data_IF_541318106792
#
_entry.id   IF_541318106792
#
_cell.length_a   1.000
_cell.length_b   1.000
_cell.length_c   1.000
_cell.angle_alpha   90.00
_cell.angle_beta   90.00
_cell.angle_gamma   90.00
#
_symmetry.space_group_name_H-M   'P 1'
#
loop_
_entity.id
_entity.type
_entity.pdbx_description
1 polymer ?
#
# COMPACT_ATOMS: atom_id res chain seq x y z
N UNK A 1 20.24 -23.56 -18.62
CA UNK A 1 19.86 -23.34 -17.78
C UNK A 1 19.47 -22.37 -17.30
N UNK A 2 20.26 -21.05 -17.60
CA UNK A 2 19.21 -19.56 -17.50
C UNK A 2 18.06 -19.40 -17.58
N UNK A 3 16.83 -19.51 -18.64
CA UNK A 3 15.74 -19.98 -18.72
C UNK A 3 15.00 -20.67 -17.48
N UNK A 4 15.84 -21.83 -17.09
CA UNK A 4 15.28 -22.79 -15.97
C UNK A 4 15.11 -21.85 -14.89
N UNK A 5 16.50 -21.29 -14.23
CA UNK A 5 16.51 -20.47 -13.22
C UNK A 5 15.28 -19.38 -13.31
N UNK A 6 15.17 -18.73 -14.02
CA UNK A 6 14.29 -17.11 -14.33
C UNK A 6 13.03 -17.70 -14.10
N UNK A 7 12.57 -19.06 -15.01
CA UNK A 7 11.61 -19.36 -15.21
C UNK A 7 10.68 -20.23 -12.99
N UNK A 8 11.85 -21.24 -12.68
CA UNK A 8 11.93 -21.18 -11.10
C UNK A 8 11.67 -20.16 -10.34
N UNK A 9 12.43 -19.15 -10.14
CA UNK A 9 12.58 -17.36 -9.66
C UNK A 9 11.03 -16.98 -9.78
N UNK A 10 10.51 -16.98 -11.35
CA UNK A 10 8.97 -16.49 -11.61
C UNK A 10 8.13 -17.04 -10.85
N UNK A 11 8.30 -18.15 -10.90
CA UNK A 11 7.25 -19.34 -10.12
C UNK A 11 7.01 -18.62 -8.65
N UNK A 12 8.07 -18.98 -7.89
CA UNK A 12 7.93 -19.14 -6.78
C UNK A 12 7.75 -17.30 -6.06
N UNK A 13 8.32 -16.28 -6.61
CA UNK A 13 8.22 -14.51 -6.33
C UNK A 13 6.10 -15.06 -6.68
N UNK A 14 5.77 -15.75 -7.55
CA UNK A 14 4.30 -15.14 -7.89
C UNK A 14 3.54 -16.14 -6.78
N UNK A 15 3.98 -17.26 -5.90
CA UNK A 15 3.53 -17.92 -4.80
C UNK A 15 3.62 -17.29 -3.52
N UNK A 16 5.16 -16.29 -3.20
CA UNK A 16 4.77 -15.54 -2.42
C UNK A 16 3.87 -14.44 -2.32
N UNK A 17 3.67 -13.87 -3.55
CA UNK A 17 2.60 -12.94 -3.72
C UNK A 17 1.14 -13.59 -3.55
N UNK A 18 0.71 -14.69 -3.82
CA UNK A 18 -0.37 -15.27 -3.62
C UNK A 18 -0.12 -15.85 -1.76
N UNK A 19 0.59 -16.04 -1.20
CA UNK A 19 0.63 -16.47 0.45
C UNK A 19 0.50 -15.16 1.09
N UNK A 20 0.86 -13.72 0.64
CA UNK A 20 0.83 -12.45 0.89
C UNK A 20 -1.10 -11.99 0.70
N UNK A 21 -1.24 -12.19 -0.32
CA UNK A 21 -2.92 -12.17 -0.34
C UNK A 21 -3.79 -13.31 0.29
N UNK A 22 -3.64 -14.37 0.38
CA UNK A 22 -4.13 -15.26 1.77
C UNK A 22 -4.43 -14.67 3.00
N UNK A 23 -3.34 -14.02 3.11
CA UNK A 23 -2.82 -13.43 4.52
C UNK A 23 -3.69 -12.20 4.78
N UNK A 24 -4.34 -11.63 3.56
CA UNK A 24 -5.01 -10.26 3.91
C UNK A 24 -6.50 -10.79 4.14
N UNK A 25 -7.06 -9.78 5.15
CA UNK A 25 -8.16 -9.72 6.07
C UNK A 25 -9.35 -9.37 5.03
N UNK A 26 -11.05 -10.15 4.77
CA UNK A 26 -11.74 -9.48 3.88
C UNK A 26 -11.89 -9.77 2.66
N UNK A 27 -11.26 -10.94 2.61
CA UNK A 27 -11.45 -11.92 1.34
C UNK A 27 -12.32 -12.62 1.41
N UNK A 28 -13.70 -12.93 0.30
CA UNK A 28 -14.94 -13.46 0.50
C UNK A 28 -14.61 -14.98 0.10
N UNK A 29 -15.69 -16.35 0.84
CA UNK A 29 -15.16 -17.48 0.26
C UNK A 29 -14.61 -18.27 -1.36
N UNK A 30 -15.22 -17.32 -1.90
CA UNK A 30 -14.68 -17.47 -3.42
C UNK A 30 -13.72 -17.51 -3.72
N UNK A 31 -12.85 -16.49 -3.09
CA UNK A 31 -11.77 -15.86 -3.55
C UNK A 31 -10.80 -16.35 -2.53
N UNK A 32 -10.97 -17.00 -1.53
CA UNK A 32 -10.05 -17.60 -0.40
C UNK A 32 -9.60 -18.80 -1.45
N UNK A 33 -10.79 -19.20 -1.78
CA UNK A 33 -10.78 -20.89 -2.55
C UNK A 33 -10.32 -20.89 -3.72
N UNK A 34 -10.29 -19.84 -4.48
CA UNK A 34 -9.20 -19.62 -5.93
C UNK A 34 -7.75 -18.99 -5.36
N UNK A 35 -7.46 -18.59 -4.55
CA UNK A 35 -6.29 -18.36 -3.97
C UNK A 35 -5.52 -19.50 -3.64
N UNK A 36 -6.42 -20.72 -2.45
CA UNK A 36 -5.77 -21.81 -2.62
C UNK A 36 -5.33 -22.60 -3.50
N UNK A 37 -6.82 -22.93 -4.62
CA UNK A 37 -5.89 -23.70 -6.13
C UNK A 37 -4.95 -23.18 -6.44
N UNK A 38 -4.72 -21.85 -7.00
CA UNK A 38 -3.75 -21.24 -7.47
C UNK A 38 -2.17 -21.31 -6.40
N UNK A 39 -2.52 -21.46 -5.52
CA UNK A 39 -1.26 -22.06 -4.43
C UNK A 39 -0.80 -23.46 -4.87
N UNK A 40 -1.65 -24.25 -5.06
CA UNK A 40 -1.93 -25.53 -5.10
C UNK A 40 -0.78 -25.53 -6.67
N UNK A 41 -1.61 -25.60 -7.40
CA UNK A 41 -1.23 -25.21 -8.92
C UNK A 41 0.57 -24.96 -9.14
N UNK A 42 0.86 -23.90 -8.48
CA UNK A 42 1.71 -23.11 -8.42
C UNK A 42 2.59 -23.99 -7.51
N UNK A 43 2.61 -24.86 -6.93
CA UNK A 43 3.49 -25.79 -6.02
C UNK A 43 3.73 -26.37 -6.88
N UNK A 44 3.03 -27.16 -7.72
CA UNK A 44 2.78 -28.21 -8.67
C UNK A 44 4.06 -27.83 -9.71
N UNK A 45 3.82 -26.97 -10.47
CA UNK A 45 4.54 -26.22 -11.56
C UNK A 45 5.88 -26.03 -10.63
N UNK A 46 6.06 -25.58 -9.86
CA UNK A 46 7.37 -25.54 -8.85
C UNK A 46 7.90 -26.52 -8.79
N UNK A 47 7.29 -27.52 -8.32
CA UNK A 47 7.70 -28.66 -8.26
C UNK A 47 8.34 -29.72 -9.59
N UNK A 48 7.69 -29.31 -10.59
CA UNK A 48 8.22 -30.02 -11.93
C UNK A 48 8.95 -29.25 -12.64
N UNK A 49 9.21 -27.66 -12.26
CA UNK A 49 10.16 -26.64 -13.14
C UNK A 49 11.37 -27.30 -12.15
N UNK A 50 11.60 -27.37 -10.78
CA UNK A 50 12.67 -28.14 -9.79
C UNK A 50 13.37 -28.97 -10.27
N UNK A 51 12.64 -29.96 -10.42
CA UNK A 51 13.21 -31.38 -11.13
C UNK A 51 14.37 -31.17 -12.72
N UNK A 52 13.53 -30.12 -13.14
CA UNK A 52 14.15 -29.61 -13.87
C UNK A 52 15.20 -28.91 -14.27
N UNK A 53 15.46 -27.53 -13.28
CA UNK A 53 16.23 -27.22 -12.96
C UNK A 53 17.80 -28.17 -12.00
N UNK A 54 16.95 -29.32 -11.25
CA UNK A 54 17.89 -30.41 -10.40
C UNK A 54 19.14 -30.72 -11.46
N UNK A 55 17.90 -31.88 -12.57
CA UNK A 55 18.99 -31.84 -13.61
C UNK A 55 20.08 -31.65 -14.41
N UNK A 56 19.56 -29.91 -14.19
CA UNK A 56 20.69 -29.19 -15.49
C UNK A 56 21.30 -28.50 -14.52
N UNK A 57 21.76 -28.48 -12.85
CA UNK A 57 22.41 -27.54 -12.31
C UNK A 57 24.22 -28.87 -12.38
N UNK A 58 23.68 -29.98 -11.93
CA UNK A 58 25.20 -30.46 -11.69
C UNK A 58 25.87 -30.34 -13.50
N UNK A 59 25.17 -30.13 -14.35
CA UNK A 59 25.95 -30.03 -15.94
C UNK A 59 26.87 -28.72 -15.68
N UNK A 60 26.36 -27.45 -15.25
CA UNK A 60 26.80 -26.27 -15.21
C UNK A 60 28.59 -26.45 -14.83
N UNK A 61 29.17 -25.31 -15.37
CA UNK A 61 30.50 -24.92 -15.33
C UNK A 61 30.22 -23.04 -14.50
N UNK A 62 30.89 -23.47 -13.01
CA UNK A 62 31.14 -24.05 -11.88
C UNK A 62 29.41 -24.96 -11.98
N UNK A 63 29.51 -25.87 -11.04
CA UNK A 63 28.05 -26.98 -11.13
C UNK A 63 27.24 -26.51 -9.74
N UNK A 64 26.58 -26.23 -9.80
CA UNK A 64 25.16 -25.66 -8.81
C UNK A 64 24.78 -26.14 -8.04
N UNK A 65 24.53 -26.16 -6.68
CA UNK A 65 23.89 -26.89 -6.22
C UNK A 65 22.15 -26.99 -6.16
N UNK A 66 22.33 -28.54 -5.83
CA UNK A 66 20.66 -29.33 -6.05
C UNK A 66 19.78 -28.50 -5.17
N UNK A 67 18.33 -27.79 -5.73
CA UNK A 67 17.87 -27.52 -4.65
C UNK A 67 16.58 -28.54 -4.29
N UNK A 68 16.15 -28.80 -2.42
CA UNK A 68 14.76 -29.42 -2.25
C UNK A 68 13.53 -28.32 -2.35
N UNK A 69 12.56 -29.23 -2.61
CA UNK A 69 10.92 -28.76 -2.78
C UNK A 69 10.77 -27.92 -1.37
N UNK A 70 11.62 -28.81 0.06
CA UNK A 70 11.57 -27.98 1.19
C UNK A 70 11.53 -26.42 1.52
N UNK A 71 13.31 -26.58 0.86
CA UNK A 71 13.91 -25.22 1.19
C UNK A 71 13.27 -24.09 0.36
N UNK A 72 13.27 -24.13 -0.89
CA UNK A 72 12.23 -23.66 -2.08
C UNK A 72 11.12 -23.25 -1.27
N UNK A 73 10.31 -23.86 -0.75
CA UNK A 73 8.77 -24.02 0.43
C UNK A 73 9.22 -22.87 1.48
N UNK A 74 9.75 -22.90 1.86
CA UNK A 74 10.21 -22.11 3.40
C UNK A 74 10.43 -20.68 2.87
N UNK A 75 11.15 -20.48 2.02
CA UNK A 75 11.32 -19.46 1.26
C UNK A 75 10.31 -18.34 1.55
N UNK A 76 10.58 -17.12 2.44
CA UNK A 76 9.31 -16.52 2.49
C UNK A 76 9.89 -14.88 1.67
N UNK A 77 11.06 -14.65 1.86
CA UNK A 77 11.83 -13.53 0.99
C UNK A 77 12.31 -13.74 -0.09
N UNK A 78 12.38 -12.92 -0.73
CA UNK A 78 13.39 -12.76 -2.23
C UNK A 78 14.95 -13.23 -2.23
N UNK A 79 15.74 -12.70 -1.10
CA UNK A 79 17.07 -12.85 -1.08
C UNK A 79 17.31 -14.46 -0.22
N UNK A 80 16.83 -15.00 0.09
CA UNK A 80 16.86 -15.97 0.79
C UNK A 80 16.86 -17.53 -0.51
N UNK A 81 16.57 -16.89 -1.66
CA UNK A 81 16.84 -17.91 -2.74
C UNK A 81 17.93 -18.14 -3.11
N UNK A 82 18.47 -18.90 -3.08
CA UNK A 82 20.04 -19.60 -3.69
C UNK A 82 20.02 -19.38 -5.23
N UNK A 83 18.89 -19.42 -5.81
CA UNK A 83 19.04 -19.26 -7.27
C UNK A 83 18.83 -18.27 -7.66
N UNK A 84 18.24 -16.82 -7.18
CA UNK A 84 19.48 -15.70 -7.53
C UNK A 84 20.38 -15.14 -7.21
N UNK A 85 21.16 -15.98 -6.93
CA UNK A 85 22.73 -15.95 -6.04
C UNK A 85 23.73 -15.86 -7.47
N UNK A 86 22.92 -17.12 -7.85
CA UNK A 86 23.82 -17.39 -9.54
C UNK A 86 23.85 -16.31 -10.26
N UNK A 87 22.90 -16.01 -10.80
CA UNK A 87 22.25 -15.12 -11.52
C UNK A 87 22.51 -13.77 -11.20
N UNK A 88 22.50 -13.44 -10.07
CA UNK A 88 22.59 -11.75 -9.73
C UNK A 88 23.52 -11.24 -8.52
N UNK A 89 25.14 -11.82 -9.30
CA UNK A 89 25.95 -11.56 -8.16
C UNK A 89 26.69 -9.98 -8.18
N UNK A 90 25.93 -9.50 -8.68
CA UNK A 90 26.14 -8.12 -8.54
C UNK A 90 25.40 -7.38 -7.40
N UNK A 91 24.32 -7.87 -7.32
CA UNK A 91 22.84 -7.63 -6.62
C UNK A 91 23.15 -8.00 -5.19
N UNK A 92 23.54 -8.83 -4.97
CA UNK A 92 24.00 -10.04 -3.67
C UNK A 92 25.15 -9.05 -2.66
N UNK A 93 26.02 -8.26 -3.41
CA UNK A 93 26.98 -7.84 -2.54
C UNK A 93 26.36 -6.47 -2.19
N UNK A 94 25.35 -6.03 -2.72
CA UNK A 94 24.78 -5.02 -1.92
C UNK A 94 24.28 -4.76 -0.62
N UNK A 95 24.53 -4.11 0.76
CA UNK A 95 24.42 -3.96 2.16
C UNK A 95 23.03 -4.41 2.21
N UNK A 96 21.96 -3.95 1.50
CA UNK A 96 20.03 -4.39 1.28
C UNK A 96 20.18 -5.69 1.09
N UNK A 97 20.66 -6.32 1.03
CA UNK A 97 20.68 -8.03 0.80
C UNK A 97 21.03 -8.79 2.27
N UNK A 98 21.58 -8.34 2.87
CA UNK A 98 21.54 -8.45 4.71
C UNK A 98 20.39 -8.11 5.09
N UNK A 99 19.79 -9.33 5.80
CA UNK A 99 18.14 -9.20 6.62
C UNK A 99 18.27 -8.20 7.63
N UNK A 100 19.53 -8.23 8.44
CA UNK A 100 19.54 -7.06 9.31
C UNK A 100 20.03 -5.25 8.97
N UNK A 101 20.21 -5.05 7.90
CA UNK A 101 20.37 -3.88 7.09
C UNK A 101 19.09 -3.50 6.55
N UNK A 102 18.12 -4.48 6.09
CA UNK A 102 17.19 -4.32 5.30
C UNK A 102 15.92 -4.08 6.67
N UNK A 103 15.94 -4.69 7.92
CA UNK A 103 15.11 -4.06 8.97
C UNK A 103 15.63 -3.24 9.63
N UNK A 104 16.84 -2.17 9.37
CA UNK A 104 17.53 -1.16 9.95
C UNK A 104 16.81 -0.40 8.76
N UNK A 105 17.20 -0.43 7.84
CA UNK A 105 15.94 0.29 6.53
C UNK A 105 15.18 0.67 6.50
N UNK A 106 13.87 -0.61 6.71
CA UNK A 106 12.70 -0.09 7.00
C UNK A 106 12.46 0.40 7.92
N UNK A 107 12.97 0.50 9.03
CA UNK A 107 12.73 1.13 10.49
C UNK A 107 13.07 2.55 10.73
N UNK A 108 14.36 2.95 9.45
CA UNK A 108 15.04 4.13 9.52
C UNK A 108 13.79 4.90 8.15
N UNK A 109 13.37 4.62 7.26
CA UNK A 109 12.40 5.12 6.27
C UNK A 109 11.38 4.90 6.39
N UNK A 110 10.67 3.94 7.42
CA UNK A 110 9.79 4.67 8.31
C UNK A 110 9.27 6.26 9.28
N UNK A 111 10.96 6.30 9.65
CA UNK A 111 11.10 7.46 10.23
C UNK A 111 10.76 7.98 9.42
N UNK A 112 11.96 8.07 8.13
CA UNK A 112 11.87 9.85 7.29
C UNK A 112 10.55 9.93 6.83
N UNK A 113 10.09 9.07 6.18
CA UNK A 113 8.32 9.29 5.98
C UNK A 113 7.85 9.31 6.97
N UNK A 114 7.51 9.43 8.24
CA UNK A 114 6.17 9.82 8.96
C UNK A 114 6.79 11.34 9.38
N UNK A 115 8.34 11.95 9.16
CA UNK A 115 8.74 12.83 9.60
C UNK A 115 7.63 14.04 8.21
N UNK A 116 7.52 13.50 6.92
CA UNK A 116 7.18 14.27 5.87
C UNK A 116 5.49 14.18 5.83
N UNK A 117 4.92 12.96 6.19
CA UNK A 117 3.95 12.85 6.63
C UNK A 117 3.17 13.65 7.47
N UNK A 118 3.57 14.11 8.50
CA UNK A 118 3.47 15.29 9.05
C UNK A 118 3.34 16.04 8.38
N UNK A 119 4.14 16.69 7.46
CA UNK A 119 4.54 17.94 6.85
C UNK A 119 3.41 18.04 5.84
N UNK A 120 2.94 16.72 5.32
CA UNK A 120 1.74 17.03 4.54
C UNK A 120 0.25 16.60 4.82
N UNK A 121 0.03 16.54 6.32
CA UNK A 121 -0.88 16.11 6.71
C UNK A 121 -1.53 17.51 7.53
N UNK A 122 -0.32 18.66 7.61
CA UNK A 122 -0.50 19.92 8.26
C UNK A 122 -1.49 20.61 6.81
N UNK A 123 -0.97 20.45 5.89
CA UNK A 123 -1.13 20.69 4.94
C UNK A 123 -2.83 20.60 4.38
N UNK A 124 -2.33 19.19 4.32
CA UNK A 124 -4.32 18.35 4.23
C UNK A 124 -5.37 18.90 5.38
N UNK A 125 -5.24 19.03 6.29
CA UNK A 125 -6.21 19.45 7.98
C UNK A 125 -6.31 20.50 7.15
N UNK A 126 -5.82 21.87 6.97
CA UNK A 126 -5.60 23.12 6.75
C UNK A 126 -6.56 23.24 5.65
N UNK A 127 -6.68 22.22 4.55
CA UNK A 127 -6.96 22.36 3.55
C UNK A 127 -8.54 21.50 3.25
N UNK A 128 -8.71 20.77 4.41
CA UNK A 128 -9.98 19.89 5.05
C UNK A 128 -10.97 21.05 5.39
N UNK A 129 -10.43 21.64 6.38
CA UNK A 129 -10.96 22.68 7.11
C UNK A 129 -11.48 23.92 5.97
N UNK A 130 -11.17 24.63 5.41
CA UNK A 130 -11.19 25.06 4.19
C UNK A 130 -12.46 24.61 3.34
N UNK A 131 -12.57 23.10 2.93
CA UNK A 131 -13.13 22.73 1.89
C UNK A 131 -14.80 23.07 2.91
N UNK A 132 -14.58 22.28 4.01
CA UNK A 132 -15.95 22.09 4.49
C UNK A 132 -16.39 23.78 4.93
N UNK A 133 -15.72 24.72 5.16
CA UNK A 133 -16.28 25.89 5.91
C UNK A 133 -16.89 27.13 4.20
N UNK A 134 -15.98 26.19 2.62
CA UNK A 134 -16.45 26.59 1.58
C UNK A 134 -17.53 26.49 1.30
N UNK A 135 -17.78 24.73 1.59
CA UNK A 135 -18.81 23.94 1.13
C UNK A 135 -20.33 24.45 1.49
N UNK A 136 -20.47 24.55 3.28
CA UNK A 136 -21.13 24.63 4.01
C UNK A 136 -21.65 26.24 3.33
N UNK A 137 -21.11 27.42 3.57
CA UNK A 137 -21.10 28.35 3.13
C UNK A 137 -21.90 28.80 1.47
N UNK A 138 -21.20 28.13 0.49
CA UNK A 138 -21.92 28.22 -0.75
C UNK A 138 -23.22 27.51 -0.71
N UNK A 139 -23.55 25.97 0.39
CA UNK A 139 -24.89 25.45 0.32
C UNK A 139 -25.93 26.61 1.27
N UNK A 140 -25.46 27.28 1.90
CA UNK A 140 -26.11 28.03 2.72
C UNK A 140 -26.72 29.22 1.81
N UNK A 141 -25.88 29.63 1.20
CA UNK A 141 -26.03 31.24 0.21
C UNK A 141 -26.75 30.59 -1.21
N UNK A 142 -26.64 29.78 -1.26
CA UNK A 142 -27.48 29.11 -2.60
C UNK A 142 -28.55 29.07 -2.05
N UNK A 143 -29.09 27.85 -1.02
CA UNK A 143 -30.37 28.33 -0.57
C UNK A 143 -31.07 29.26 0.26
N UNK A 144 -30.80 30.46 0.10
CA UNK A 144 -31.02 31.87 0.72
C UNK A 144 -31.20 32.45 -0.45
N UNK A 145 -30.26 32.39 -1.97
CA UNK A 145 -30.65 32.97 -3.20
C UNK A 145 -32.17 32.82 -3.74
N UNK A 146 -32.20 31.34 -3.43
CA UNK A 146 -33.47 30.81 -4.27
C UNK A 146 -34.58 30.63 -3.46
N UNK A 147 -34.69 31.10 -2.22
CA UNK A 147 -35.83 30.91 -1.31
C UNK A 147 -37.04 32.00 -2.23
N UNK A 148 -36.73 33.31 -2.43
CA UNK A 148 -38.02 33.58 -2.89
C UNK A 148 -38.22 32.83 -4.77
N UNK A 149 -37.18 32.31 -5.53
CA UNK A 149 -37.63 32.13 -6.81
C UNK A 149 -38.39 31.07 -6.72
N UNK A 150 -37.36 30.15 -5.91
CA UNK A 150 -37.48 28.58 -5.87
C UNK A 150 -37.45 27.90 -4.18
N UNK A 151 -38.79 28.25 -3.66
CA UNK A 151 -38.80 27.78 -2.70
C UNK A 151 -38.92 26.05 -2.61
N UNK A 152 -39.05 25.17 -3.01
CA UNK A 152 -38.81 24.17 -2.91
C UNK A 152 -37.35 23.36 -3.92
N UNK A 153 -36.50 24.15 -4.00
CA UNK A 153 -35.65 23.52 -4.43
C UNK A 153 -34.41 23.93 -3.33
N UNK A 154 -34.56 25.68 -3.13
CA UNK A 154 -34.13 25.77 -1.50
C UNK A 154 -34.67 24.87 -0.52
N UNK A 155 -35.59 24.49 -0.50
CA UNK A 155 -35.81 23.34 0.98
C UNK A 155 -34.97 22.14 0.50
N UNK A 156 -34.91 21.64 0.01
CA UNK A 156 -34.28 20.59 -0.51
C UNK A 156 -32.31 21.00 -0.55
N UNK A 157 -31.84 21.84 -0.74
CA UNK A 157 -30.49 22.20 -0.75
C UNK A 157 -29.98 22.54 0.88
N UNK A 158 -31.12 22.84 1.75
CA UNK A 158 -30.98 22.87 3.09
C UNK A 158 -31.13 21.61 3.56
N UNK A 159 -31.89 20.74 3.11
CA UNK A 159 -31.92 19.47 3.42
C UNK A 159 -30.55 18.57 3.22
N UNK A 160 -29.90 18.89 2.15
CA UNK A 160 -28.60 18.77 1.91
C UNK A 160 -27.55 18.88 2.82
N UNK A 161 -27.40 20.51 2.74
CA UNK A 161 -26.86 21.27 3.70
C UNK A 161 -27.15 20.31 5.13
N UNK A 162 -27.84 20.20 6.04
CA UNK A 162 -28.13 19.52 7.31
C UNK A 162 -27.47 18.28 7.27
N UNK A 163 -27.93 17.24 5.90
CA UNK A 163 -26.98 16.11 6.41
C UNK A 163 -25.17 16.13 5.98
N UNK A 164 -24.86 17.15 5.22
CA UNK A 164 -23.51 17.27 5.47
C UNK A 164 -22.99 17.89 6.38
N UNK A 165 -23.55 18.63 7.19
CA UNK A 165 -23.18 19.64 8.54
C UNK A 165 -23.05 18.64 9.14
N UNK A 166 -23.83 17.17 9.37
CA UNK A 166 -24.25 17.09 10.49
C UNK A 166 -22.54 15.66 10.30
N UNK A 167 -22.04 15.33 8.74
CA UNK A 167 -20.73 14.26 8.63
C UNK A 167 -20.01 15.84 9.39
N UNK A 168 -20.02 16.60 8.40
CA UNK A 168 -18.83 17.52 8.75
C UNK A 168 -18.20 17.81 10.33
N UNK A 169 -19.89 17.39 11.05
CA UNK A 169 -19.35 18.43 12.84
C UNK A 169 -18.64 16.89 13.17
N UNK A 170 -18.56 15.53 12.57
CA UNK A 170 -17.44 14.85 13.28
C UNK A 170 -16.02 14.92 12.55
N UNK A 171 -16.20 15.45 11.37
CA UNK A 171 -14.31 15.85 10.69
C UNK A 171 -14.27 17.08 11.67
N UNK A 172 -14.89 17.94 12.08
CA UNK A 172 -14.60 19.40 12.75
C UNK A 172 -14.37 19.45 14.04
N UNK A 173 -14.73 17.88 15.18
CA UNK A 173 -14.81 17.72 16.07
C UNK A 173 -12.84 16.72 16.19
N UNK A 174 -12.43 16.22 15.26
CA UNK A 174 -11.30 15.40 14.80
C UNK A 174 -10.43 16.56 14.85
N UNK A 175 -10.67 17.40 14.07
CA UNK A 175 -9.81 18.41 13.50
C UNK A 175 -9.23 19.45 14.81
N UNK A 176 -10.52 20.19 15.68
CA UNK A 176 -10.29 20.76 16.77
C UNK A 176 -9.41 19.79 17.69
N UNK A 177 -9.43 18.42 17.66
CA UNK A 177 -8.36 17.52 18.58
C UNK A 177 -7.36 17.45 18.15
N UNK A 178 -6.90 17.26 17.07
CA UNK A 178 -5.48 17.95 16.37
C UNK A 178 -5.28 19.06 17.11
N UNK A 179 -6.14 20.42 16.32
CA UNK A 179 -5.48 21.52 16.71
C UNK A 179 -4.95 21.59 18.31
N UNK A 180 -5.35 20.58 19.18
CA UNK A 180 -5.11 20.59 20.48
C UNK A 180 -3.93 20.18 20.67
N UNK A 181 -2.97 19.71 19.61
CA UNK A 181 -1.92 18.62 20.04
C UNK A 181 -0.99 20.04 20.11
N UNK A 182 0.11 20.03 20.86
CA UNK A 182 1.18 20.72 20.87
C UNK A 182 2.39 20.69 19.56
N UNK A 183 2.08 19.62 18.93
CA UNK A 183 3.56 19.61 18.04
C UNK A 183 2.72 20.04 16.97
N UNK A 184 1.57 20.83 16.34
CA UNK A 184 0.69 21.07 15.56
C UNK A 184 1.21 22.79 15.07
N UNK A 185 2.02 22.57 14.03
CA UNK A 185 2.29 24.27 13.50
C UNK A 185 1.11 24.06 12.04
N UNK A 186 0.30 24.99 13.39
CA UNK A 186 -0.95 25.76 12.16
C UNK A 186 -0.25 26.99 11.65
N UNK A 187 0.20 26.46 10.24
CA UNK A 187 0.94 27.96 9.53
C UNK A 187 -0.34 27.37 7.80
N UNK A 188 -0.96 27.64 8.13
CA UNK A 188 -2.03 28.49 7.06
C UNK A 188 -2.30 29.58 7.02
N UNK A 189 -1.97 31.19 6.47
CA UNK A 189 -2.14 31.83 5.99
C UNK A 189 -2.88 32.03 4.68
N UNK A 190 -4.53 31.97 4.54
CA UNK A 190 -4.62 32.10 2.70
C UNK A 190 -4.58 33.41 2.93
N UNK A 191 -3.97 33.37 1.53
CA UNK A 191 -3.34 34.60 0.73
C UNK A 191 -4.68 35.62 0.48
N UNK A 192 -4.95 36.36 1.80
CA UNK A 192 -5.95 37.42 1.44
C UNK A 192 -5.72 37.81 0.53
N UNK A 193 -6.72 37.56 -0.04
CA UNK A 193 -7.03 38.40 -1.79
C UNK A 193 -6.85 39.59 -1.96
N UNK A 194 -5.32 39.94 -2.50
CA UNK A 194 -5.34 41.42 -3.15
C UNK A 194 -6.03 42.01 -4.12
N UNK A 195 -6.64 43.36 -3.77
CA UNK A 195 -7.93 44.19 -4.33
C UNK A 195 -6.94 44.22 -6.01
#
# INVERSE_FOLDING_TARGET
>A
FICVVQHLEGLVVQRLFELVKANLAGTGYKMCQQISNAITRHSTVIRNVLKHYNRLAPLQSPPCDILKFSDVALYTWLGEFKLLKSSWQEILTKPWVSKSNREVAGKYFKIVHVRKEIEHLNVEISYLQWWIEDEDAHLLNTAISLEVNQPALSCEIRHLHDKRVHINNIHCAHLQAIYAIPSFSSVFVPESSND
#
